data_IF_208423488209
#
_entry.id   IF_208423488209
#
_cell.length_a   1.000
_cell.length_b   1.000
_cell.length_c   1.000
_cell.angle_alpha   90.00
_cell.angle_beta   90.00
_cell.angle_gamma   90.00
#
_symmetry.space_group_name_H-M   'P 1'
#
loop_
_entity.id
_entity.type
_entity.pdbx_description
1 polymer ?
#
# COMPACT_ATOMS: atom_id res chain seq x y z
N UNK A 1 22.26 -56.92 15.15
CA UNK A 1 21.71 -56.48 14.34
C UNK A 1 20.20 -56.29 14.15
N UNK A 2 20.11 -55.60 15.14
CA UNK A 2 17.86 -55.30 15.82
C UNK A 2 17.20 -55.28 14.59
N UNK A 3 16.44 -56.00 13.58
CA UNK A 3 15.69 -56.02 12.63
C UNK A 3 14.43 -55.25 13.39
N UNK A 4 13.88 -53.93 13.31
CA UNK A 4 13.07 -53.12 13.25
C UNK A 4 11.67 -53.96 13.05
N UNK A 5 10.94 -53.88 13.38
CA UNK A 5 9.56 -54.63 13.18
C UNK A 5 8.96 -53.89 11.92
N UNK A 6 8.62 -53.42 10.63
CA UNK A 6 8.26 -52.91 9.48
C UNK A 6 7.18 -52.60 9.85
N UNK A 7 6.03 -51.36 10.11
CA UNK A 7 4.97 -50.97 11.03
C UNK A 7 3.97 -51.88 9.69
N UNK A 8 3.12 -51.89 10.44
CA UNK A 8 1.69 -52.47 9.75
C UNK A 8 0.88 -51.40 8.61
N UNK A 9 0.76 -51.40 7.91
CA UNK A 9 0.75 -50.59 6.39
C UNK A 9 -0.55 -49.64 7.36
N UNK A 10 -1.72 -49.98 8.40
CA UNK A 10 -2.39 -49.04 8.90
C UNK A 10 -2.28 -48.03 9.39
N UNK A 11 -0.70 -48.47 10.40
CA UNK A 11 -0.14 -47.80 11.15
C UNK A 11 0.98 -46.97 10.38
N UNK A 12 1.40 -47.67 9.24
CA UNK A 12 2.19 -46.12 8.51
C UNK A 12 1.43 -45.50 7.62
N UNK A 13 0.16 -45.95 7.58
CA UNK A 13 -1.01 -45.10 6.50
C UNK A 13 -1.55 -43.80 8.16
N UNK A 14 -1.79 -44.25 9.30
CA UNK A 14 -2.30 -43.52 10.40
C UNK A 14 -1.52 -42.57 10.94
N UNK A 15 0.35 -43.09 10.92
CA UNK A 15 1.46 -42.09 11.51
C UNK A 15 1.81 -41.00 10.39
N UNK A 16 1.18 -41.58 9.27
CA UNK A 16 1.83 -40.25 7.72
C UNK A 16 0.92 -39.51 8.12
N UNK A 17 -0.53 -39.72 7.80
CA UNK A 17 -1.77 -39.01 7.80
C UNK A 17 -1.42 -38.01 8.89
N UNK A 18 -1.70 -38.44 10.18
CA UNK A 18 -1.43 -37.92 10.98
C UNK A 18 -0.44 -36.92 11.15
N UNK A 19 0.84 -37.00 11.06
CA UNK A 19 1.47 -35.85 11.02
C UNK A 19 1.34 -34.83 9.72
N UNK A 20 0.98 -34.71 8.54
CA UNK A 20 0.50 -34.04 7.84
C UNK A 20 -0.62 -33.52 7.80
N UNK A 21 -1.57 -34.03 8.96
CA UNK A 21 -2.81 -32.97 9.32
C UNK A 21 -2.51 -31.94 10.47
N UNK A 22 -1.52 -32.96 11.31
CA UNK A 22 -0.71 -31.55 12.21
C UNK A 22 0.03 -30.24 11.32
N UNK A 23 0.79 -30.55 10.92
CA UNK A 23 1.62 -29.71 9.99
C UNK A 23 0.52 -28.52 9.47
N UNK A 24 -0.58 -29.27 8.99
CA UNK A 24 -1.55 -28.09 8.34
C UNK A 24 -2.55 -27.27 9.45
N UNK A 25 -2.62 -28.24 10.50
CA UNK A 25 -3.40 -27.03 11.64
C UNK A 25 -2.33 -26.54 11.89
N UNK A 26 -0.99 -26.16 12.07
CA UNK A 26 -0.27 -25.62 12.60
C UNK A 26 0.10 -23.78 12.05
N UNK A 27 0.09 -24.79 10.19
CA UNK A 27 -0.11 -23.97 9.26
C UNK A 27 -1.61 -22.63 9.05
N UNK A 28 -2.72 -23.78 9.69
CA UNK A 28 -3.81 -22.90 10.17
C UNK A 28 -3.54 -21.72 11.04
N UNK A 29 -2.95 -22.16 12.09
CA UNK A 29 -2.86 -21.43 13.43
C UNK A 29 -1.95 -20.39 13.57
N UNK A 30 -0.81 -20.54 12.28
CA UNK A 30 0.05 -19.70 12.40
C UNK A 30 -0.57 -18.45 11.13
N UNK A 31 -1.48 -18.82 10.38
CA UNK A 31 -1.97 -17.81 9.41
C UNK A 31 -2.78 -17.04 10.49
N UNK A 32 -3.99 -17.96 11.27
CA UNK A 32 -4.53 -16.98 12.21
C UNK A 32 -4.28 -16.04 13.09
N UNK A 33 -2.83 -16.30 13.80
CA UNK A 33 -2.21 -15.39 14.81
C UNK A 33 -1.65 -14.46 13.87
N UNK A 34 -0.70 -14.38 12.30
CA UNK A 34 -0.42 -13.61 11.63
C UNK A 34 -1.42 -12.51 11.20
N UNK A 35 -2.54 -13.09 11.21
CA UNK A 35 -3.72 -12.04 11.23
C UNK A 35 -3.88 -10.81 12.09
N UNK A 36 -4.21 -11.52 13.22
CA UNK A 36 -4.69 -11.22 14.82
C UNK A 36 -3.15 -9.83 15.21
N UNK A 37 -1.82 -10.86 14.53
CA UNK A 37 -0.89 -9.83 14.74
C UNK A 37 -1.09 -8.67 14.01
N UNK A 38 -1.52 -8.42 12.72
CA UNK A 38 -1.41 -7.35 11.72
C UNK A 38 -3.05 -6.51 12.28
N UNK A 39 -3.51 -7.03 12.71
CA UNK A 39 -4.80 -6.24 12.95
C UNK A 39 -4.82 -4.65 13.71
N UNK A 40 -3.74 -4.43 14.47
CA UNK A 40 -3.26 -3.45 15.11
C UNK A 40 -2.64 -2.33 14.17
N UNK A 41 -1.95 -2.42 13.44
CA UNK A 41 -1.53 -2.38 11.75
C UNK A 41 -2.75 -2.03 11.28
N UNK A 42 -3.62 -2.55 10.80
CA UNK A 42 -4.89 -1.99 10.13
C UNK A 42 -5.58 -1.04 10.37
N UNK A 43 -5.58 -0.76 11.86
CA UNK A 43 -6.16 0.04 12.79
C UNK A 43 -5.57 1.56 12.45
N UNK A 44 -4.29 1.22 12.54
CA UNK A 44 -3.54 2.51 12.45
C UNK A 44 -3.40 2.90 10.92
N UNK A 45 -3.56 2.09 9.91
CA UNK A 45 -3.67 2.48 8.79
C UNK A 45 -5.81 3.01 8.37
N UNK A 46 -6.38 2.36 9.01
CA UNK A 46 -7.96 3.19 8.44
C UNK A 46 -7.55 4.90 9.42
N UNK A 47 -6.79 4.59 10.28
CA UNK A 47 -6.72 5.85 11.24
C UNK A 47 -6.00 7.13 10.25
N UNK A 48 -5.16 6.58 10.02
CA UNK A 48 -4.33 7.21 8.77
C UNK A 48 -5.24 7.74 7.16
N UNK A 49 -6.08 6.61 6.63
CA UNK A 49 -6.86 6.88 5.29
C UNK A 49 -7.92 8.15 6.44
N UNK A 50 -8.84 8.12 7.18
CA UNK A 50 -9.33 8.64 8.20
C UNK A 50 -8.34 10.54 7.68
N UNK A 51 -7.32 10.40 8.62
CA UNK A 51 -6.99 11.86 8.76
C UNK A 51 -7.22 12.58 7.31
N UNK A 52 -6.38 11.46 6.32
CA UNK A 52 -6.28 12.17 4.61
C UNK A 52 -7.75 12.46 4.22
N UNK A 53 -8.62 11.55 4.69
CA UNK A 53 -9.64 11.95 3.94
C UNK A 53 -10.23 13.25 4.38
N UNK A 54 -9.81 13.92 5.33
CA UNK A 54 -10.29 15.39 5.59
C UNK A 54 -9.69 16.72 4.54
N UNK A 55 -8.68 15.76 3.40
CA UNK A 55 -8.09 16.83 2.49
C UNK A 55 -9.21 17.53 1.88
N UNK A 56 -10.20 16.47 1.63
CA UNK A 56 -11.38 16.64 0.63
C UNK A 56 -12.25 17.86 1.18
N UNK A 57 -12.15 18.15 2.41
CA UNK A 57 -12.75 19.31 2.83
C UNK A 57 -12.21 20.24 3.70
N UNK A 58 -11.32 20.48 4.24
CA UNK A 58 -10.40 21.15 4.40
C UNK A 58 -9.81 22.15 3.81
N UNK A 59 -9.78 23.09 4.34
CA UNK A 59 -8.96 24.40 3.52
C UNK A 59 -7.67 24.25 3.31
N UNK A 60 -6.75 24.94 1.80
CA UNK A 60 -5.72 24.14 1.93
C UNK A 60 -4.07 24.33 2.62
N UNK A 61 -4.82 25.42 3.38
CA UNK A 61 -3.35 25.85 4.72
C UNK A 61 -3.52 24.78 5.86
N UNK A 62 -4.57 24.11 5.62
CA UNK A 62 -4.82 22.59 6.68
C UNK A 62 -3.62 21.47 5.91
N UNK A 63 -3.72 21.56 4.75
CA UNK A 63 -3.21 20.13 4.01
C UNK A 63 -2.21 19.63 4.77
N UNK A 64 -0.83 20.43 4.54
CA UNK A 64 0.27 20.26 5.16
C UNK A 64 0.40 19.38 6.58
N UNK A 65 -0.67 20.01 7.72
CA UNK A 65 -0.73 19.51 8.64
C UNK A 65 -1.74 18.13 8.92
N UNK A 66 -2.57 17.87 7.85
CA UNK A 66 -3.20 16.88 7.97
C UNK A 66 -2.10 15.70 7.83
N UNK A 67 -1.32 15.83 6.75
CA UNK A 67 -0.70 14.91 6.03
C UNK A 67 0.45 14.44 7.26
N UNK A 68 1.58 15.61 7.54
CA UNK A 68 2.14 15.43 8.76
C UNK A 68 1.32 14.69 9.96
N UNK A 69 0.31 14.77 10.18
CA UNK A 69 -0.75 13.69 11.31
C UNK A 69 -1.23 12.48 10.72
N UNK A 70 -1.25 12.33 9.50
CA UNK A 70 -1.52 10.97 8.72
C UNK A 70 0.13 10.19 8.63
N UNK A 71 1.22 11.17 8.61
CA UNK A 71 2.39 10.16 8.49
C UNK A 71 2.76 10.16 9.88
N UNK A 72 2.76 10.98 11.19
CA UNK A 72 2.58 10.38 12.24
C UNK A 72 1.94 9.20 12.90
N UNK A 73 0.94 9.33 12.57
CA UNK A 73 -0.04 8.05 12.73
C UNK A 73 0.80 6.91 12.15
N UNK A 74 0.83 6.60 11.17
CA UNK A 74 1.53 5.44 10.01
C UNK A 74 2.89 5.07 11.28
N UNK A 75 3.56 5.88 11.80
CA UNK A 75 5.23 5.55 12.21
C UNK A 75 5.04 4.83 13.11
N UNK A 76 3.43 4.69 14.06
CA UNK A 76 3.10 4.32 14.98
C UNK A 76 2.54 2.81 14.97
N UNK A 77 3.09 2.57 13.56
CA UNK A 77 3.48 0.73 13.14
C UNK A 77 4.55 0.29 13.17
N UNK A 78 5.47 1.10 12.99
CA UNK A 78 6.91 0.52 13.29
C UNK A 78 7.04 -0.51 14.01
N UNK A 79 6.68 -0.17 15.73
CA UNK A 79 7.21 -1.28 16.98
C UNK A 79 6.05 -2.82 16.53
N UNK A 80 4.96 -2.17 15.92
CA UNK A 80 3.97 -3.42 15.55
C UNK A 80 4.55 -4.56 14.69
N UNK A 81 5.53 -4.08 13.41
CA UNK A 81 5.89 -4.66 12.52
C UNK A 81 6.66 -5.70 13.30
N UNK A 82 7.20 -5.51 14.37
CA UNK A 82 8.54 -6.35 15.26
C UNK A 82 7.86 -7.67 15.61
N UNK A 83 6.38 -7.73 15.93
CA UNK A 83 5.58 -8.05 16.61
C UNK A 83 5.16 -9.71 15.57
N UNK A 84 5.04 -8.95 14.73
CA UNK A 84 4.70 -9.77 12.97
C UNK A 84 5.77 -10.39 12.58
N UNK A 85 7.22 -10.10 12.42
CA UNK A 85 7.91 -10.59 11.69
C UNK A 85 8.47 -11.93 12.81
N UNK A 86 8.33 -11.64 14.09
CA UNK A 86 8.64 -12.96 14.69
C UNK A 86 8.22 -13.85 14.38
N UNK A 87 6.25 -14.29 13.68
CA UNK A 87 5.78 -14.78 13.35
C UNK A 87 5.97 -15.76 12.31
N UNK A 88 6.70 -14.77 11.11
CA UNK A 88 7.03 -15.58 9.90
C UNK A 88 8.57 -15.76 9.76
N UNK A 89 8.36 -17.10 9.22
CA UNK A 89 9.42 -18.14 9.42
C UNK A 89 10.34 -17.55 8.12
N UNK A 90 11.77 -17.54 8.71
CA UNK A 90 12.79 -17.01 7.31
C UNK A 90 12.44 -17.26 6.52
N UNK A 91 12.55 -16.75 5.33
CA UNK A 91 12.05 -16.97 3.91
C UNK A 91 10.89 -17.38 3.20
N UNK A 92 10.23 -17.44 4.22
CA UNK A 92 8.75 -17.73 3.72
C UNK A 92 8.15 -16.74 3.86
N UNK A 93 8.31 -14.91 3.85
CA UNK A 93 7.96 -13.99 3.75
C UNK A 93 6.64 -14.07 2.26
N UNK A 94 6.78 -14.69 0.83
CA UNK A 94 5.77 -14.94 0.30
C UNK A 94 4.42 -15.65 0.98
N UNK A 95 4.97 -16.78 1.01
CA UNK A 95 4.05 -17.63 1.74
C UNK A 95 3.15 -17.01 2.62
N UNK A 96 3.17 -15.93 3.42
CA UNK A 96 2.53 -14.82 4.34
C UNK A 96 1.77 -13.68 3.56
N UNK A 97 2.53 -13.52 2.46
CA UNK A 97 1.90 -12.20 1.78
C UNK A 97 0.91 -11.55 2.00
N UNK A 98 -0.13 -12.67 1.90
CA UNK A 98 -1.60 -13.15 1.51
C UNK A 98 -2.15 -11.83 2.91
N UNK A 99 -1.70 -12.00 3.97
CA UNK A 99 -2.18 -11.37 5.00
C UNK A 99 -1.41 -10.34 5.42
N UNK A 100 -0.21 -10.23 4.89
CA UNK A 100 0.33 -8.75 4.96
C UNK A 100 0.23 -7.16 4.00
N UNK A 101 -0.13 -8.16 2.62
CA UNK A 101 0.55 -7.16 1.31
C UNK A 101 -0.78 -6.12 1.42
N UNK A 102 -2.33 -6.13 1.98
CA UNK A 102 -3.67 -5.65 2.42
C UNK A 102 -2.57 -4.25 3.00
N UNK A 103 -2.62 -4.49 4.34
CA UNK A 103 -1.85 -3.57 5.57
C UNK A 103 -0.87 -2.74 4.55
N UNK A 104 0.05 -3.32 3.92
CA UNK A 104 1.61 -2.61 3.22
C UNK A 104 0.71 -1.61 2.63
N UNK A 105 0.04 -2.26 1.44
CA UNK A 105 -0.57 -1.51 0.32
C UNK A 105 -1.35 -0.13 0.76
N UNK A 106 -2.11 -0.24 1.73
CA UNK A 106 -2.87 0.82 2.42
C UNK A 106 -1.86 1.84 3.03
N UNK A 107 -0.94 1.41 4.03
CA UNK A 107 0.22 2.57 4.02
C UNK A 107 0.77 3.02 3.21
N UNK A 108 1.37 2.65 2.32
CA UNK A 108 1.90 2.93 1.02
C UNK A 108 0.75 3.76 0.63
N UNK A 109 0.05 3.56 0.18
CA UNK A 109 -1.35 4.67 -0.45
C UNK A 109 -0.99 5.62 0.28
N UNK A 110 -1.32 5.60 1.76
CA UNK A 110 -1.68 7.01 2.61
C UNK A 110 -0.20 7.68 2.93
N UNK A 111 0.79 6.91 2.53
CA UNK A 111 2.35 7.82 2.76
C UNK A 111 2.41 8.87 1.04
N UNK A 112 2.19 7.71 -0.23
CA UNK A 112 2.65 8.38 -1.01
C UNK A 112 1.46 9.76 -1.38
N UNK A 113 0.05 9.45 -1.03
CA UNK A 113 -0.62 10.18 -1.12
C UNK A 113 -0.29 12.20 -0.08
N UNK A 114 0.10 11.41 1.11
CA UNK A 114 0.71 12.83 2.44
C UNK A 114 1.68 13.33 1.60
N UNK A 115 2.86 12.36 0.83
CA UNK A 115 4.13 12.94 0.89
C UNK A 115 4.16 13.88 -0.67
N UNK A 116 3.29 13.42 -1.46
CA UNK A 116 3.28 13.74 -2.86
C UNK A 116 2.51 15.57 -2.57
N UNK A 117 1.60 15.59 -1.57
CA UNK A 117 1.24 16.84 -1.19
C UNK A 117 1.93 17.76 -0.06
N UNK A 118 3.13 17.20 0.11
CA UNK A 118 4.08 17.65 1.15
C UNK A 118 4.78 18.37 0.03
N UNK A 119 5.31 17.61 -1.17
CA UNK A 119 7.07 17.19 -1.36
C UNK A 119 7.10 17.51 -2.57
N UNK A 120 5.26 17.54 -3.43
CA UNK A 120 5.41 17.26 -4.74
C UNK A 120 6.25 16.43 -5.77
N UNK A 121 6.19 15.28 -5.38
CA UNK A 121 7.32 13.70 -5.51
C UNK A 121 6.88 12.12 -4.99
N UNK A 122 6.96 11.74 -6.32
CA UNK A 122 6.70 10.39 -6.04
C UNK A 122 8.07 9.52 -4.56
N UNK A 123 7.03 9.49 -3.43
CA UNK A 123 8.27 8.27 -2.25
C UNK A 123 8.57 7.23 -2.91
N UNK A 124 9.85 6.82 -2.98
CA UNK A 124 10.55 6.09 -3.05
C UNK A 124 10.16 4.89 -2.37
N UNK A 125 9.95 3.63 -2.59
CA UNK A 125 9.99 2.25 -1.97
C UNK A 125 10.50 1.79 -0.85
N UNK A 126 12.07 2.24 -0.69
CA UNK A 126 12.72 2.50 0.30
C UNK A 126 12.19 2.94 1.76
N UNK A 127 12.23 4.63 1.35
CA UNK A 127 11.41 5.59 1.73
C UNK A 127 10.11 5.16 2.80
N UNK A 128 9.53 4.44 1.66
CA UNK A 128 7.78 3.66 1.99
C UNK A 128 8.28 2.96 3.32
N UNK A 129 8.92 1.99 3.03
CA UNK A 129 9.42 0.88 4.13
C UNK A 129 9.97 1.17 5.02
N UNK A 130 11.18 2.20 5.29
CA UNK A 130 11.50 2.81 6.75
C UNK A 130 10.46 3.03 7.31
N UNK A 131 9.02 4.33 6.67
CA UNK A 131 8.44 4.56 7.25
C UNK A 131 7.33 3.99 7.99
N UNK A 132 7.20 2.57 7.02
CA UNK A 132 5.90 2.03 7.58
C UNK A 132 6.64 0.91 8.49
N UNK A 133 7.88 0.23 8.52
CA UNK A 133 8.91 -0.33 9.73
C UNK A 133 9.41 -1.60 9.37
N UNK A 134 8.79 -1.93 7.80
CA UNK A 134 9.24 -3.38 7.87
C UNK A 134 10.31 -3.51 6.65
N UNK A 135 11.94 -2.35 7.41
CA UNK A 135 13.04 -2.33 7.31
C UNK A 135 14.18 -1.83 8.14
N UNK A 136 13.51 -2.33 9.45
CA UNK A 136 14.23 -2.10 10.86
C UNK A 136 14.75 -3.37 11.08
N UNK A 137 15.43 -3.03 12.26
CA UNK A 137 16.21 -3.90 13.30
C UNK A 137 14.88 -4.72 14.21
N UNK A 138 14.87 -6.04 13.88
CA UNK A 138 13.94 -7.50 14.07
C UNK A 138 12.86 -7.44 13.07
N UNK A 139 12.93 -6.83 11.65
CA UNK A 139 11.94 -7.17 11.06
C UNK A 139 12.30 -7.44 9.45
N UNK A 140 13.39 -8.57 9.93
CA UNK A 140 14.35 -8.78 8.44
C UNK A 140 13.65 -10.09 7.76
N UNK A 141 12.65 -10.50 8.37
CA UNK A 141 11.76 -11.53 8.01
C UNK A 141 10.63 -10.89 6.89
N UNK A 142 10.68 -9.30 6.92
CA UNK A 142 10.15 -8.99 6.30
C UNK A 142 10.45 -8.03 5.46
N UNK A 143 9.36 -7.51 3.82
CA UNK A 143 9.46 -6.73 2.66
C UNK A 143 8.44 -6.12 2.44
N UNK A 144 8.70 -4.66 1.55
CA UNK A 144 7.56 -4.14 0.91
C UNK A 144 7.84 -4.89 -0.68
N UNK A 145 7.28 -5.76 -0.94
CA UNK A 145 7.01 -6.56 -1.92
C UNK A 145 6.92 -5.00 -3.15
N UNK A 146 7.77 -5.45 -4.32
CA UNK A 146 7.35 -4.33 -5.53
C UNK A 146 5.85 -3.85 -5.60
N UNK A 147 4.90 -5.65 -6.15
CA UNK A 147 3.94 -5.54 -6.43
C UNK A 147 2.83 -4.64 -4.87
N UNK A 148 3.13 -4.89 -4.25
CA UNK A 148 2.14 -4.04 -2.95
C UNK A 148 2.71 -2.44 -3.37
N UNK A 149 3.64 -2.08 -3.50
CA UNK A 149 4.56 -0.65 -3.61
C UNK A 149 3.58 -0.76 -4.42
N UNK A 150 3.80 -0.83 -6.16
CA UNK A 150 2.78 -0.72 -7.08
C UNK A 150 1.81 -0.50 -7.47
N UNK A 151 1.22 -1.35 -6.18
CA UNK A 151 -0.54 -1.36 -6.21
C UNK A 151 -0.72 -0.14 -5.03
N UNK A 152 -0.17 0.12 -4.01
CA UNK A 152 -0.23 1.38 -3.09
C UNK A 152 0.07 2.79 -4.00
N UNK A 153 0.73 2.54 -5.19
CA UNK A 153 0.80 4.14 -5.50
C UNK A 153 -0.56 4.15 -6.43
N UNK A 154 -0.84 3.49 -7.50
CA UNK A 154 -2.17 3.23 -7.50
C UNK A 154 -3.23 4.21 -7.10
N UNK A 155 -3.45 3.40 -5.58
CA UNK A 155 -4.65 3.62 -4.70
C UNK A 155 -4.15 5.22 -3.98
N UNK A 156 -3.40 5.63 -4.35
CA UNK A 156 -2.88 7.18 -4.09
C UNK A 156 -3.16 7.76 -5.23
N UNK A 157 -2.94 7.29 -6.46
CA UNK A 157 -3.67 8.50 -7.77
C UNK A 157 -5.04 8.07 -7.62
N UNK A 158 -5.87 7.05 -7.53
CA UNK A 158 -7.27 7.11 -7.67
C UNK A 158 -7.96 8.23 -6.78
N UNK A 159 -7.29 8.69 -5.69
CA UNK A 159 -7.78 9.91 -4.71
C UNK A 159 -7.61 11.46 -5.29
N UNK A 160 -6.33 11.33 -6.21
CA UNK A 160 -6.22 12.50 -6.88
C UNK A 160 -7.28 13.07 -7.73
N UNK A 161 -8.13 12.65 -8.73
CA UNK A 161 -9.13 13.33 -9.33
C UNK A 161 -9.94 13.87 -8.39
N UNK A 162 -10.25 13.16 -7.56
CA UNK A 162 -11.69 13.56 -6.45
C UNK A 162 -10.74 15.03 -5.78
N UNK A 163 -10.10 15.01 -5.64
CA UNK A 163 -8.89 16.12 -4.84
C UNK A 163 -8.61 17.37 -5.71
N UNK A 164 -8.67 16.75 -6.87
CA UNK A 164 -8.32 18.21 -7.69
C UNK A 164 -9.62 19.24 -8.10
N UNK A 165 -11.37 18.45 -8.07
CA UNK A 165 -12.12 18.80 -8.29
C UNK A 165 -12.54 19.88 -6.88
N UNK A 166 -11.68 19.07 -5.42
CA UNK A 166 -11.95 20.38 -4.85
C UNK A 166 -11.27 21.45 -4.43
N UNK A 167 -10.06 21.02 -4.99
CA UNK A 167 -9.19 22.06 -4.99
C UNK A 167 -9.72 23.67 -5.96
N UNK A 168 -10.30 23.25 -6.77
CA UNK A 168 -11.13 23.76 -7.53
C UNK A 168 -12.15 24.71 -6.84
N UNK A 169 -12.85 23.78 -6.32
CA UNK A 169 -14.03 24.46 -5.86
C UNK A 169 -13.76 25.36 -4.47
N UNK A 170 -12.61 24.97 -4.06
CA UNK A 170 -11.60 25.90 -2.80
C UNK A 170 -10.99 27.23 -3.83
N UNK A 171 -10.44 27.39 -4.88
CA UNK A 171 -10.48 28.16 -5.67
C UNK A 171 -8.41 28.01 -5.19
N UNK A 172 -8.26 26.86 -5.19
CA UNK A 172 -7.13 26.29 -5.41
C UNK A 172 -6.16 26.02 -6.70
N UNK A 173 -6.49 26.66 -7.74
CA UNK A 173 -6.23 25.97 -9.24
C UNK A 173 -4.90 25.98 -9.40
N UNK A 174 -3.63 25.77 -8.74
CA UNK A 174 -1.98 25.55 -8.83
C UNK A 174 -2.22 23.56 -8.53
N UNK A 175 -2.64 23.38 -7.67
CA UNK A 175 -2.95 22.02 -7.24
C UNK A 175 -3.52 21.43 -8.19
N UNK A 176 -4.52 21.00 -9.23
CA UNK A 176 -4.94 20.38 -10.11
C UNK A 176 -4.26 20.59 -11.13
N UNK A 177 -3.01 21.48 -11.20
CA UNK A 177 -1.94 21.37 -12.37
C UNK A 177 -1.03 20.32 -11.92
N UNK A 178 -0.79 20.22 -10.87
CA UNK A 178 0.21 19.44 -10.13
C UNK A 178 -0.50 18.37 -9.81
N UNK A 179 -1.35 18.07 -9.85
CA UNK A 179 -2.04 16.20 -9.38
C UNK A 179 -1.87 16.06 -11.38
N UNK A 180 -2.43 16.76 -12.12
CA UNK A 180 -2.96 15.91 -13.51
C UNK A 180 -1.10 15.87 -14.56
N UNK A 181 -0.03 16.71 -13.55
CA UNK A 181 1.42 16.78 -14.13
C UNK A 181 1.56 15.13 -13.30
N UNK A 182 1.19 14.80 -12.02
CA UNK A 182 1.54 13.41 -11.13
C UNK A 182 1.11 12.36 -11.80
N UNK A 183 0.04 12.79 -12.48
CA UNK A 183 -0.77 11.35 -12.58
C UNK A 183 -0.52 10.92 -13.63
N UNK A 184 -0.14 11.72 -14.45
CA UNK A 184 -0.04 11.67 -15.78
C UNK A 184 1.87 11.11 -16.02
N UNK A 185 2.70 11.49 -14.97
CA UNK A 185 4.09 10.77 -15.17
C UNK A 185 4.03 9.59 -14.58
N UNK A 186 3.00 9.08 -13.41
CA UNK A 186 2.55 8.02 -12.65
C UNK A 186 2.58 6.85 -14.05
N UNK A 187 1.41 7.41 -15.06
CA UNK A 187 0.68 6.90 -16.17
C UNK A 187 1.81 6.23 -16.74
N UNK A 188 2.75 7.48 -17.51
CA UNK A 188 3.92 7.15 -18.78
C UNK A 188 5.05 6.31 -17.92
N UNK A 189 4.88 6.48 -17.19
CA UNK A 189 6.10 5.40 -16.17
C UNK A 189 5.09 3.89 -15.81
N UNK A 190 3.76 3.71 -15.97
CA UNK A 190 3.54 2.76 -15.39
C UNK A 190 3.36 1.54 -17.21
N UNK A 191 3.19 2.46 -17.73
CA UNK A 191 3.16 1.87 -19.49
C UNK A 191 4.10 1.44 -19.88
N UNK A 192 5.47 1.34 -19.42
CA UNK A 192 6.80 1.03 -19.68
C UNK A 192 6.82 -0.47 -18.79
N UNK A 193 5.82 -0.45 -17.58
CA UNK A 193 5.90 -1.88 -17.58
C UNK A 193 5.40 -3.44 -17.94
N UNK A 194 6.31 -4.28 -18.61
CA UNK A 194 5.38 -5.38 -19.01
C UNK A 194 5.02 -6.13 -17.80
N UNK A 195 3.31 -5.92 -17.45
CA UNK A 195 2.73 -6.62 -16.68
C UNK A 195 1.98 -7.52 -17.16
N UNK A 196 1.87 -8.68 -16.47
CA UNK A 196 1.32 -9.82 -17.02
C UNK A 196 -0.11 -9.99 -16.54
N UNK A 197 -1.20 -10.41 -16.79
CA UNK A 197 -2.34 -10.29 -16.85
C UNK A 197 -2.36 -11.04 -15.49
N UNK A 198 -2.53 -9.38 -14.65
CA UNK A 198 -2.70 -10.30 -13.33
C UNK A 198 -3.73 -9.09 -12.30
N UNK A 199 -3.92 -9.18 -11.01
CA UNK A 199 -4.56 -7.85 -10.39
C UNK A 199 -3.76 -6.55 -10.65
N UNK A 200 -2.57 -6.85 -10.42
CA UNK A 200 -1.70 -5.11 -10.67
C UNK A 200 -2.17 -4.65 -12.11
N UNK A 201 -2.42 -5.53 -13.66
CA UNK A 201 -2.86 -4.95 -14.56
C UNK A 201 -4.14 -4.30 -14.55
N UNK A 202 -4.97 -5.31 -14.08
CA UNK A 202 -6.39 -4.84 -13.82
C UNK A 202 -6.52 -3.50 -13.34
N UNK A 203 -5.68 -3.22 -12.24
CA UNK A 203 -5.82 -2.24 -11.27
C UNK A 203 -5.21 -0.68 -12.37
N UNK A 204 -3.78 -1.19 -12.56
CA UNK A 204 -3.49 -0.25 -13.45
C UNK A 204 -4.14 0.30 -14.72
N UNK A 205 -4.67 -0.47 -15.49
CA UNK A 205 -5.76 -0.26 -16.74
C UNK A 205 -7.27 0.90 -16.26
N UNK A 206 -7.32 0.87 -14.79
CA UNK A 206 -7.98 1.92 -14.30
C UNK A 206 -7.66 3.21 -14.66
N UNK A 207 -6.49 3.33 -14.54
CA UNK A 207 -5.48 4.72 -14.54
C UNK A 207 -6.01 5.46 -15.15
N UNK A 208 -6.08 5.37 -16.24
CA UNK A 208 -6.42 5.98 -18.09
C UNK A 208 -8.00 6.53 -17.63
N UNK A 209 -8.83 6.28 -16.52
CA UNK A 209 -10.50 6.88 -16.13
C UNK A 209 -9.65 8.28 -15.43
N UNK A 210 -8.95 8.26 -13.87
CA UNK A 210 -8.31 9.19 -13.54
C UNK A 210 -7.25 10.29 -13.93
N UNK A 211 -6.23 10.04 -14.83
CA UNK A 211 -5.72 10.53 -16.29
C UNK A 211 -6.68 11.56 -16.82
N UNK A 212 -7.68 10.54 -17.18
CA UNK A 212 -8.74 11.29 -18.48
C UNK A 212 -9.32 12.50 -17.30
N UNK A 213 -10.15 12.16 -16.00
CA UNK A 213 -10.80 13.13 -15.60
C UNK A 213 -9.61 14.06 -15.09
N UNK A 214 -8.49 14.17 -14.71
CA UNK A 214 -7.50 15.38 -14.24
C UNK A 214 -7.35 16.14 -15.54
N UNK A 215 -7.48 15.37 -16.86
CA UNK A 215 -7.14 16.57 -18.00
C UNK A 215 -8.47 17.67 -18.29
N UNK A 216 -9.58 16.50 -18.11
CA UNK A 216 -11.03 17.45 -18.14
C UNK A 216 -11.21 18.46 -16.87
N UNK A 217 -10.65 18.54 -16.15
CA UNK A 217 -10.55 19.60 -15.29
C UNK A 217 -9.49 20.77 -15.30
N UNK A 218 -8.42 20.36 -16.03
CA UNK A 218 -7.18 20.91 -16.59
C UNK A 218 -7.98 21.67 -17.62
N UNK A 219 -8.54 21.24 -18.39
CA UNK A 219 -9.37 21.89 -19.87
C UNK A 219 -9.94 22.58 -19.23
N UNK A 220 -10.61 22.74 -18.47
CA UNK A 220 -12.06 23.79 -17.90
C UNK A 220 -11.69 24.48 -17.27
N UNK A 221 -10.18 24.55 -16.49
CA UNK A 221 -9.59 25.98 -15.93
C UNK A 221 -9.28 26.43 -17.24
N UNK A 222 -8.20 25.96 -18.03
CA UNK A 222 -7.74 26.34 -19.06
C UNK A 222 -8.61 27.53 -19.88
N UNK A 223 -9.53 26.87 -20.37
CA UNK A 223 -10.57 27.32 -20.63
C UNK A 223 -11.66 28.59 -20.07
N UNK A 224 -11.16 28.62 -19.30
CA UNK A 224 -11.90 30.02 -18.15
C UNK A 224 -10.44 31.06 -17.54
N UNK A 225 -9.32 30.71 -18.17
CA UNK A 225 -8.19 31.51 -17.53
C UNK A 225 -7.77 31.39 -16.31
N UNK A 226 -8.05 30.47 -15.83
CA UNK A 226 -7.95 30.00 -14.22
C UNK A 226 -6.37 29.43 -14.15
N UNK A 227 -6.29 28.57 -15.43
CA UNK A 227 -4.94 28.10 -15.08
C UNK A 227 -3.57 28.66 -14.33
N UNK A 228 -2.89 28.14 -14.27
CA UNK A 228 -1.46 29.46 -13.85
C UNK A 228 -0.46 29.34 -15.24
N UNK A 229 -0.38 30.23 -15.21
CA UNK A 229 0.54 30.39 -16.29
C UNK A 229 1.87 29.64 -16.43
N UNK A 230 2.03 28.66 -17.85
CA UNK A 230 3.13 27.94 -17.31
C UNK A 230 4.46 28.61 -17.21
N UNK A 231 5.12 28.10 -16.44
CA UNK A 231 6.25 27.84 -16.02
C UNK A 231 7.53 28.38 -17.29
N UNK A 232 7.54 29.29 -17.60
CA UNK A 232 8.93 29.73 -18.83
C UNK A 232 10.12 28.97 -18.82
#
# INVERSE_FOLDING_TARGET
MSSDPTPSRAESVSSTLSSVISLLENEQNLKKQIREAVEPIEDLSRAAITELNKLHSAPFAQHGQICESAVSIITKTQPLWVTVATLIPQGEFYRYQFALGPAMRNLTTSIVLARFILHDELTPAFAVSNLIGVQHDGTEALQLSAEDYLQGVIGAVNELPRLSINAVTSQNFALPVKIAAFVNDIFASYSLLNLRNDALRRKFDSLKYDVKRCEDVLYDLTLRGLAPAPAS
#
